data_IF_355962618309
#
_entry.id   IF_355962618309
#
_cell.length_a   1.000
_cell.length_b   1.000
_cell.length_c   1.000
_cell.angle_alpha   90.00
_cell.angle_beta   90.00
_cell.angle_gamma   90.00
#
_symmetry.space_group_name_H-M   'P 1'
#
loop_
_entity.id
_entity.type
_entity.pdbx_description
1 polymer ?
#
# COMPACT_ATOMS: atom_id res chain seq x y z
N UNK A 1 -32.33 28.37 -50.59
CA UNK A 1 -33.23 29.03 -49.20
C UNK A 1 -34.40 27.75 -49.17
N UNK A 2 -33.32 26.42 -48.27
CA UNK A 2 -34.44 25.46 -47.76
C UNK A 2 -33.72 24.60 -46.93
N UNK A 3 -32.71 24.68 -46.76
CA UNK A 3 -31.65 24.38 -45.64
C UNK A 3 -32.13 24.38 -43.78
N UNK A 4 -31.72 25.67 -43.61
CA UNK A 4 -31.62 26.38 -42.14
C UNK A 4 -32.65 26.27 -41.42
N UNK A 5 -33.99 25.89 -42.43
CA UNK A 5 -35.60 25.35 -41.49
C UNK A 5 -35.31 24.04 -41.04
N UNK A 6 -34.93 23.35 -41.62
CA UNK A 6 -35.02 21.88 -41.10
C UNK A 6 -34.13 21.34 -39.84
N UNK A 7 -33.06 22.19 -39.88
CA UNK A 7 -32.14 21.62 -38.57
C UNK A 7 -32.73 22.53 -37.10
N UNK A 8 -33.52 23.89 -37.25
CA UNK A 8 -34.12 24.86 -36.56
C UNK A 8 -35.56 24.01 -36.24
N UNK A 9 -36.28 23.22 -36.94
CA UNK A 9 -37.07 22.61 -36.32
C UNK A 9 -36.61 21.73 -35.23
N UNK A 10 -35.60 20.77 -35.75
CA UNK A 10 -35.17 19.75 -34.83
C UNK A 10 -34.35 19.65 -33.62
N UNK A 11 -33.66 21.27 -33.79
CA UNK A 11 -33.29 21.38 -32.16
C UNK A 11 -34.70 21.98 -31.37
N UNK A 12 -36.10 22.85 -31.77
CA UNK A 12 -36.94 22.82 -30.84
C UNK A 12 -37.33 21.90 -30.39
N UNK A 13 -37.63 20.74 -31.24
CA UNK A 13 -38.24 19.21 -30.88
C UNK A 13 -37.41 18.98 -29.70
N UNK A 14 -36.17 18.73 -30.08
CA UNK A 14 -35.06 18.41 -29.09
C UNK A 14 -35.23 18.91 -27.47
N UNK A 15 -35.41 20.44 -27.51
CA UNK A 15 -35.66 21.28 -26.68
C UNK A 15 -36.67 20.69 -26.08
N UNK A 16 -37.61 20.78 -26.70
CA UNK A 16 -39.37 20.76 -26.51
C UNK A 16 -39.16 19.23 -25.59
N UNK A 17 -38.46 17.76 -25.88
CA UNK A 17 -38.27 16.99 -25.78
C UNK A 17 -37.94 16.98 -24.12
N UNK A 18 -36.79 18.04 -23.99
CA UNK A 18 -35.93 18.08 -22.28
C UNK A 18 -36.52 18.86 -21.60
N UNK A 19 -37.37 20.06 -21.96
CA UNK A 19 -38.33 20.53 -20.71
C UNK A 19 -39.30 19.55 -20.62
N UNK A 20 -40.13 18.39 -21.02
CA UNK A 20 -40.65 17.28 -20.72
C UNK A 20 -40.56 16.93 -19.66
N UNK A 21 -38.72 16.04 -19.98
CA UNK A 21 -38.26 15.39 -19.11
C UNK A 21 -37.71 15.78 -17.99
N UNK A 22 -37.86 17.08 -18.29
CA UNK A 22 -37.13 18.18 -16.71
C UNK A 22 -38.75 18.18 -15.63
N UNK A 23 -39.72 18.34 -16.73
CA UNK A 23 -41.11 18.93 -15.52
C UNK A 23 -41.23 17.20 -15.14
N UNK A 24 -41.06 16.36 -15.95
CA UNK A 24 -41.37 14.93 -15.05
C UNK A 24 -40.26 14.06 -14.13
N UNK A 25 -39.10 14.57 -14.50
CA UNK A 25 -38.19 15.03 -12.89
C UNK A 25 -38.47 15.65 -12.10
N UNK A 26 -38.88 17.03 -12.37
CA UNK A 26 -39.22 17.30 -11.01
C UNK A 26 -40.67 17.44 -10.25
N UNK A 27 -41.74 16.61 -11.08
CA UNK A 27 -43.00 16.02 -10.92
C UNK A 27 -42.68 14.52 -9.84
N UNK A 28 -41.54 13.90 -10.28
CA UNK A 28 -41.40 13.08 -9.58
C UNK A 28 -40.26 13.27 -8.22
N UNK A 29 -39.42 14.31 -8.18
CA UNK A 29 -38.97 15.07 -6.81
C UNK A 29 -39.63 15.70 -5.70
N UNK A 30 -41.26 16.07 -6.33
CA UNK A 30 -42.30 16.61 -5.38
C UNK A 30 -43.45 15.65 -5.05
N UNK A 31 -43.10 14.41 -5.11
CA UNK A 31 -43.63 12.91 -5.35
C UNK A 31 -43.13 12.29 -4.10
N UNK A 32 -41.86 12.31 -3.79
CA UNK A 32 -41.06 11.72 -3.06
C UNK A 32 -40.39 12.68 -1.63
N UNK A 33 -41.35 14.37 -1.83
CA UNK A 33 -41.11 15.18 -0.47
C UNK A 33 -41.82 15.65 -0.19
N UNK A 34 -42.63 15.16 0.33
CA UNK A 34 -44.40 15.39 1.21
C UNK A 34 -44.01 14.71 2.48
N UNK A 35 -43.38 14.81 3.55
CA UNK A 35 -43.20 14.16 4.98
C UNK A 35 -42.14 14.69 5.67
N UNK A 36 -42.33 16.01 5.81
CA UNK A 36 -41.21 16.16 7.08
C UNK A 36 -42.37 17.35 7.97
N UNK A 37 -43.28 16.92 9.41
CA UNK A 37 -43.05 17.72 10.34
C UNK A 37 -43.99 17.23 11.40
N UNK A 38 -43.93 15.97 12.08
CA UNK A 38 -44.44 15.35 13.16
C UNK A 38 -42.99 14.71 14.24
N UNK A 39 -42.83 16.15 15.27
CA UNK A 39 -41.56 15.35 16.02
C UNK A 39 -42.33 15.12 17.16
N UNK A 40 -41.71 13.51 17.45
CA UNK A 40 -41.95 13.11 18.72
C UNK A 40 -40.85 11.98 18.38
N UNK A 41 -40.00 12.13 19.63
CA UNK A 41 -38.74 11.43 20.11
C UNK A 41 -38.79 9.78 19.75
N UNK A 42 -38.42 9.25 19.07
CA UNK A 42 -38.00 7.67 19.47
C UNK A 42 -36.63 7.69 19.10
N UNK A 43 -35.88 7.16 20.05
CA UNK A 43 -34.54 6.74 19.72
C UNK A 43 -34.38 5.17 19.42
N UNK A 44 -34.23 4.93 18.21
CA UNK A 44 -34.32 3.76 17.83
C UNK A 44 -33.75 3.05 16.41
N UNK A 45 -32.71 3.37 16.03
CA UNK A 45 -32.32 3.03 14.50
C UNK A 45 -30.19 3.05 14.48
N UNK A 46 -29.50 2.90 15.69
CA UNK A 46 -28.33 2.79 16.05
C UNK A 46 -28.05 1.27 16.06
N UNK A 47 -29.43 0.58 16.34
CA UNK A 47 -29.16 -0.53 16.78
C UNK A 47 -28.23 -2.21 15.95
N UNK A 48 -28.47 -1.69 14.47
CA UNK A 48 -28.39 -2.65 13.51
C UNK A 48 -27.03 -3.39 12.93
N UNK A 49 -26.05 -2.01 13.33
CA UNK A 49 -24.37 -2.54 12.68
C UNK A 49 -23.75 -2.57 14.05
N UNK A 50 -24.06 -2.66 15.58
CA UNK A 50 -23.89 -2.69 16.55
C UNK A 50 -23.93 -3.92 16.63
N UNK A 51 -24.93 -4.97 16.46
CA UNK A 51 -25.30 -5.99 16.53
C UNK A 51 -24.38 -7.34 15.92
N UNK A 52 -24.17 -6.96 14.45
CA UNK A 52 -23.17 -7.46 13.69
C UNK A 52 -21.78 -7.60 14.10
N UNK A 53 -21.00 -6.62 14.73
CA UNK A 53 -19.76 -6.34 15.18
C UNK A 53 -19.60 -7.39 16.52
N UNK A 54 -20.72 -7.39 17.93
CA UNK A 54 -20.22 -7.92 18.76
C UNK A 54 -20.39 -9.40 18.06
N UNK A 55 -21.06 -10.05 16.76
CA UNK A 55 -21.31 -11.12 16.29
C UNK A 55 -19.95 -11.75 16.33
N UNK A 56 -19.41 -10.96 15.49
CA UNK A 56 -17.69 -11.08 14.67
C UNK A 56 -16.62 -11.61 15.92
N UNK A 57 -16.99 -10.71 17.20
CA UNK A 57 -15.79 -10.89 18.23
C UNK A 57 -16.32 -12.25 19.34
N UNK A 58 -17.52 -12.18 19.15
CA UNK A 58 -18.30 -13.29 20.02
C UNK A 58 -17.72 -14.76 19.29
N UNK A 59 -17.95 -14.54 18.06
CA UNK A 59 -17.79 -15.74 16.97
C UNK A 59 -16.01 -16.10 17.26
N UNK A 60 -15.04 -14.99 17.35
CA UNK A 60 -13.74 -15.72 17.14
C UNK A 60 -13.54 -16.01 18.87
N UNK A 61 -13.87 -15.28 19.61
CA UNK A 61 -14.16 -15.68 21.31
C UNK A 61 -14.17 -17.29 21.55
N UNK A 62 -15.37 -17.46 21.00
CA UNK A 62 -16.18 -19.21 21.24
C UNK A 62 -14.63 -19.93 20.17
N UNK A 63 -14.62 -19.67 18.94
CA UNK A 63 -13.51 -20.38 18.47
C UNK A 63 -12.12 -20.30 18.83
N UNK A 64 -11.49 -19.34 19.67
CA UNK A 64 -10.37 -19.22 21.00
C UNK A 64 -10.44 -20.61 21.80
N UNK A 65 -11.86 -20.34 22.68
CA UNK A 65 -12.43 -21.21 23.31
C UNK A 65 -12.08 -22.85 22.76
N UNK A 66 -12.83 -23.12 21.60
CA UNK A 66 -13.02 -24.75 21.20
C UNK A 66 -10.92 -25.04 20.95
N UNK A 67 -10.39 -23.78 20.91
CA UNK A 67 -8.95 -24.52 20.67
C UNK A 67 -8.05 -24.05 21.69
N UNK A 68 -8.65 -24.52 23.46
CA UNK A 68 -8.38 -23.78 24.77
C UNK A 68 -6.94 -25.09 24.93
N UNK A 69 -5.85 -24.65 25.35
CA UNK A 69 -4.77 -25.36 25.76
C UNK A 69 -3.80 -26.08 24.48
N UNK A 70 -4.23 -25.46 23.50
CA UNK A 70 -3.49 -25.96 22.17
C UNK A 70 -2.18 -25.25 21.43
N UNK A 71 -1.57 -25.88 20.17
CA UNK A 71 -0.49 -24.77 19.81
C UNK A 71 -1.05 -24.15 18.40
N UNK A 72 -0.85 -23.12 18.07
CA UNK A 72 -0.92 -22.08 17.04
C UNK A 72 0.01 -21.41 16.32
N UNK A 73 0.47 -21.69 15.32
CA UNK A 73 1.31 -20.70 14.07
C UNK A 73 0.31 -20.14 13.57
N UNK A 74 0.94 -18.90 13.80
CA UNK A 74 0.80 -17.38 13.35
C UNK A 74 1.53 -17.43 12.03
N UNK A 75 0.99 -17.23 10.84
CA UNK A 75 2.04 -17.51 9.65
C UNK A 75 1.93 -16.36 9.03
N UNK A 76 2.79 -15.20 8.68
CA UNK A 76 3.23 -14.23 8.42
C UNK A 76 3.54 -14.58 7.10
N UNK A 77 2.78 -14.58 5.85
CA UNK A 77 3.29 -14.47 4.12
C UNK A 77 3.59 -13.33 3.35
N UNK A 78 4.34 -13.31 2.68
CA UNK A 78 5.00 -12.73 1.88
C UNK A 78 5.84 -11.40 2.90
N UNK A 79 6.25 -10.57 2.03
CA UNK A 79 6.85 -9.71 3.00
C UNK A 79 6.10 -8.53 4.51
N UNK A 80 6.79 -8.81 5.73
CA UNK A 80 6.02 -8.86 6.87
C UNK A 80 5.98 -6.74 7.13
N UNK A 81 4.69 -6.52 6.71
CA UNK A 81 4.79 -5.49 6.77
C UNK A 81 4.19 -5.01 8.11
N UNK A 82 4.13 -3.63 8.63
CA UNK A 82 3.47 -2.69 10.13
C UNK A 82 1.95 -3.46 10.38
N UNK A 83 0.92 -3.74 9.57
CA UNK A 83 -0.25 -4.24 9.59
C UNK A 83 -0.32 -5.86 10.09
N UNK A 84 0.27 -7.28 9.02
CA UNK A 84 0.47 -7.93 9.36
C UNK A 84 1.26 -8.22 10.35
N UNK A 85 2.24 -7.77 10.72
CA UNK A 85 3.06 -7.82 12.37
C UNK A 85 2.16 -7.57 13.15
N UNK A 86 1.69 -6.27 13.73
CA UNK A 86 0.66 -5.86 14.38
C UNK A 86 -0.26 -7.07 14.93
N UNK A 87 -1.00 -7.29 13.57
CA UNK A 87 -2.21 -8.32 14.28
C UNK A 87 -1.70 -9.78 14.25
N UNK A 88 -0.78 -10.21 13.80
CA UNK A 88 -0.36 -11.00 14.23
C UNK A 88 0.53 -11.49 15.95
N UNK A 89 0.53 -9.83 16.56
CA UNK A 89 1.09 -9.96 17.64
C UNK A 89 -0.42 -9.84 18.38
N UNK A 90 -1.23 -9.26 17.96
CA UNK A 90 -2.75 -9.11 18.96
C UNK A 90 -3.29 -10.33 18.54
N UNK A 91 -3.61 -11.41 17.84
CA UNK A 91 -3.90 -12.73 17.86
C UNK A 91 -2.88 -13.48 19.18
N UNK A 92 -2.02 -12.86 18.51
CA UNK A 92 -0.67 -14.30 20.04
C UNK A 92 -1.25 -13.71 21.43
N UNK A 93 -1.35 -12.31 21.71
CA UNK A 93 -1.77 -12.08 23.07
C UNK A 93 -3.08 -12.16 23.69
N UNK A 94 -4.06 -12.58 22.46
CA UNK A 94 -5.36 -13.19 22.42
C UNK A 94 -5.82 -14.35 23.01
N UNK A 95 -4.98 -15.12 22.25
CA UNK A 95 -4.67 -16.57 22.43
C UNK A 95 -4.07 -16.97 23.89
N UNK A 96 -3.87 -16.24 24.13
CA UNK A 96 -3.00 -16.61 25.87
C UNK A 96 -3.90 -16.90 26.29
N UNK A 97 -5.34 -15.64 26.91
CA UNK A 97 -6.33 -15.80 27.24
C UNK A 97 -6.74 -16.94 27.24
N UNK A 98 -6.88 -17.91 26.87
CA UNK A 98 -7.06 -19.06 26.18
C UNK A 98 -6.41 -20.33 26.31
N UNK A 99 -5.07 -19.91 26.96
CA UNK A 99 -3.70 -21.23 27.60
C UNK A 99 -3.43 -21.91 26.11
N UNK A 100 -3.94 -21.18 24.94
CA UNK A 100 -3.03 -21.30 23.67
C UNK A 100 -1.62 -20.72 23.32
N UNK A 101 -1.22 -21.95 23.50
CA UNK A 101 0.32 -21.38 23.12
C UNK A 101 0.78 -21.05 21.35
N UNK A 102 0.95 -19.93 21.64
CA UNK A 102 1.62 -19.76 19.82
C UNK A 102 2.99 -18.95 19.76
N UNK A 103 3.41 -19.32 18.25
CA UNK A 103 4.48 -19.21 17.26
C UNK A 103 4.10 -18.08 16.27
N UNK A 104 4.60 -17.03 15.85
CA UNK A 104 4.67 -16.06 14.78
C UNK A 104 6.25 -16.50 14.27
N UNK A 105 5.25 -16.76 12.73
CA UNK A 105 6.33 -17.11 11.79
C UNK A 105 6.27 -16.32 10.38
N UNK A 106 8.00 -15.94 9.90
CA UNK A 106 8.13 -15.26 8.54
C UNK A 106 8.54 -15.75 7.98
N UNK A 107 7.89 -16.11 6.52
CA UNK A 107 8.55 -16.54 5.66
C UNK A 107 10.11 -15.51 4.39
N UNK A 108 9.44 -14.53 4.04
CA UNK A 108 10.30 -13.76 3.51
C UNK A 108 11.01 -12.86 4.08
N UNK A 109 12.26 -12.35 4.36
CA UNK A 109 12.84 -11.12 4.55
C UNK A 109 12.55 -10.17 5.32
N UNK A 110 12.36 -9.32 6.92
CA UNK A 110 12.38 -7.67 7.18
C UNK A 110 12.93 -7.16 6.22
N UNK A 111 12.83 -6.82 5.09
CA UNK A 111 13.68 -6.09 3.97
C UNK A 111 13.45 -4.48 4.24
N UNK A 112 12.49 -3.87 4.79
CA UNK A 112 12.05 -2.56 4.76
C UNK A 112 12.45 -2.16 5.99
N UNK A 113 13.17 -1.01 5.91
CA UNK A 113 14.29 -0.60 7.41
C UNK A 113 13.14 -0.06 8.40
N UNK A 114 11.67 0.33 8.29
CA UNK A 114 10.79 0.85 9.19
C UNK A 114 10.33 -0.83 9.88
N UNK A 115 9.89 -1.35 9.19
CA UNK A 115 9.66 -2.96 9.82
C UNK A 115 10.52 -3.92 10.90
N UNK A 116 12.19 -3.45 10.44
CA UNK A 116 13.00 -3.82 11.12
C UNK A 116 13.28 -3.39 12.72
N UNK A 117 13.24 -2.08 12.25
CA UNK A 117 12.71 -0.98 13.55
C UNK A 117 11.50 -1.47 14.24
N UNK A 118 10.61 -1.36 14.07
CA UNK A 118 9.28 -1.96 14.41
C UNK A 118 9.91 -3.50 15.24
N UNK A 119 10.44 -4.59 14.56
CA UNK A 119 10.31 -5.54 15.37
C UNK A 119 11.27 -5.75 16.28
N UNK A 120 12.39 -5.26 16.02
CA UNK A 120 13.92 -4.47 16.75
C UNK A 120 13.10 -3.84 18.12
N UNK A 121 12.47 -2.29 17.66
CA UNK A 121 11.92 -2.00 18.95
C UNK A 121 11.04 -2.27 19.87
N UNK A 122 10.11 -2.83 19.29
CA UNK A 122 8.94 -3.70 19.95
C UNK A 122 9.61 -5.02 20.67
N UNK A 123 10.34 -5.26 20.34
CA UNK A 123 11.18 -6.73 21.13
C UNK A 123 10.54 -7.92 21.36
N UNK A 124 10.36 -8.34 19.63
CA UNK A 124 9.25 -9.24 19.14
C UNK A 124 9.64 -10.79 19.04
N UNK A 125 9.32 -11.49 19.59
CA UNK A 125 9.71 -13.01 19.19
C UNK A 125 8.75 -13.22 18.16
N UNK A 126 9.10 -13.07 16.51
CA UNK A 126 9.04 -13.84 15.44
C UNK A 126 10.07 -14.36 14.77
N UNK A 127 9.97 -15.93 14.45
CA UNK A 127 10.79 -16.47 14.35
C UNK A 127 10.62 -16.45 12.27
N UNK A 128 11.87 -16.36 11.79
CA UNK A 128 12.38 -16.67 10.39
C UNK A 128 12.28 -17.91 9.78
N UNK A 129 11.19 -18.44 9.43
CA UNK A 129 10.88 -19.38 8.57
C UNK A 129 12.55 -20.29 8.02
N UNK A 130 12.79 -21.48 8.81
CA UNK A 130 14.03 -21.67 8.06
C UNK A 130 13.32 -23.47 8.06
N UNK A 131 14.28 -24.55 6.83
CA UNK A 131 14.08 -25.74 6.51
C UNK A 131 14.09 -26.66 7.83
N UNK A 132 14.23 -26.34 8.65
CA UNK A 132 14.63 -26.68 10.30
C UNK A 132 13.35 -27.00 11.19
N UNK A 133 12.60 -25.94 10.77
CA UNK A 133 11.21 -25.02 11.68
C UNK A 133 10.61 -26.26 11.99
N UNK A 134 10.16 -26.99 13.23
CA UNK A 134 9.53 -28.19 12.96
C UNK A 134 7.94 -27.31 13.61
N UNK A 135 7.30 -27.25 12.43
CA UNK A 135 5.55 -26.67 12.47
C UNK A 135 4.57 -28.33 12.47
N UNK A 136 5.20 -29.68 12.49
CA UNK A 136 4.46 -30.85 12.92
C UNK A 136 3.70 -30.72 14.20
N UNK A 137 4.12 -30.22 15.56
CA UNK A 137 3.82 -30.38 16.79
C UNK A 137 2.81 -29.25 16.71
N UNK A 138 1.68 -27.96 15.66
CA UNK A 138 0.96 -27.50 16.29
C UNK A 138 -0.72 -28.12 15.68
N UNK A 139 -1.43 -27.78 16.08
CA UNK A 139 -2.53 -28.32 16.17
C UNK A 139 -3.65 -27.10 15.07
N UNK A 140 -3.29 -26.02 14.89
CA UNK A 140 -3.69 -24.82 14.25
C UNK A 140 -2.49 -23.80 13.88
N UNK A 141 -3.11 -23.11 12.57
CA UNK A 141 -2.43 -22.23 12.23
C UNK A 141 -3.38 -21.21 11.51
N UNK A 142 -2.98 -20.10 11.75
CA UNK A 142 -3.70 -18.48 11.70
C UNK A 142 -2.75 -17.61 10.40
N UNK A 143 -3.59 -17.01 9.45
CA UNK A 143 -3.12 -16.01 8.48
C UNK A 143 -3.92 -14.50 9.19
N UNK A 144 -3.11 -13.83 9.19
CA UNK A 144 -3.71 -12.28 8.78
C UNK A 144 -3.35 -11.51 7.83
N UNK A 145 -4.41 -10.59 7.52
CA UNK A 145 -3.52 -9.27 6.60
C UNK A 145 -3.20 -10.23 4.90
N UNK A 146 -3.96 -10.88 4.43
CA UNK A 146 -3.48 -11.95 3.37
C UNK A 146 -4.82 -12.51 2.57
N UNK A 147 -4.96 -12.11 1.23
CA UNK A 147 -5.88 -12.48 0.51
C UNK A 147 -6.62 -14.01 0.08
N UNK A 148 -5.34 -14.85 0.60
CA UNK A 148 -5.74 -16.53 0.30
C UNK A 148 -4.77 -16.97 1.17
N UNK A 149 -4.99 -18.39 1.49
CA UNK A 149 -4.90 -19.12 2.27
C UNK A 149 -3.12 -20.24 2.17
N UNK A 150 -2.55 -19.48 0.94
CA UNK A 150 -1.42 -20.32 0.21
C UNK A 150 -0.10 -20.07 1.29
N UNK A 151 0.72 -21.18 1.55
CA UNK A 151 1.77 -20.90 2.61
C UNK A 151 2.89 -21.21 1.47
N UNK A 152 4.36 -20.88 1.67
CA UNK A 152 4.88 -20.99 0.59
C UNK A 152 5.74 -22.51 1.53
N UNK A 153 4.74 -23.39 2.68
CA UNK A 153 5.35 -24.58 3.35
C UNK A 153 3.55 -25.46 3.06
N UNK A 154 4.37 -26.69 2.79
CA UNK A 154 3.04 -27.64 3.25
C UNK A 154 2.49 -28.05 4.62
N UNK A 155 1.41 -27.02 5.06
CA UNK A 155 1.27 -27.46 6.28
C UNK A 155 0.45 -29.28 6.22
N UNK A 156 0.30 -29.99 7.50
CA UNK A 156 -0.24 -31.20 7.86
C UNK A 156 -1.69 -30.95 7.46
N UNK A 157 -2.32 -31.85 7.50
CA UNK A 157 -3.84 -32.10 7.46
C UNK A 157 -4.49 -31.85 8.59
N UNK A 158 -3.80 -32.54 9.96
CA UNK A 158 -4.17 -32.18 11.16
C UNK A 158 -3.76 -30.92 11.59
N UNK A 159 -3.28 -29.81 10.89
CA UNK A 159 -3.05 -29.03 11.43
C UNK A 159 -4.27 -27.63 10.45
N UNK A 160 -5.23 -27.43 11.15
CA UNK A 160 -6.53 -26.64 10.55
C UNK A 160 -6.13 -25.04 10.83
N UNK A 161 -7.21 -24.57 9.86
CA UNK A 161 -6.71 -23.00 9.66
C UNK A 161 -7.90 -22.28 11.18
N UNK A 162 -7.27 -22.17 11.90
CA UNK A 162 -7.80 -21.93 12.86
C UNK A 162 -8.62 -20.16 12.97
N UNK A 163 -7.81 -19.35 12.43
CA UNK A 163 -8.25 -18.03 12.16
C UNK A 163 -7.72 -17.34 10.96
N UNK A 164 -8.30 -16.88 10.50
CA UNK A 164 -8.68 -15.70 9.02
C UNK A 164 -8.86 -14.61 9.05
N UNK A 165 -8.08 -13.41 9.37
CA UNK A 165 -8.58 -12.03 9.27
C UNK A 165 -8.35 -11.33 8.34
N UNK A 166 -8.96 -10.39 7.62
CA UNK A 166 -8.39 -9.90 6.44
C UNK A 166 -9.43 -8.28 6.05
N UNK A 167 -8.87 -7.40 5.65
CA UNK A 167 -9.18 -6.31 4.91
C UNK A 167 -9.20 -6.39 3.48
N UNK A 168 -8.80 -6.77 2.68
CA UNK A 168 -8.74 -6.67 1.39
C UNK A 168 -9.71 -7.80 0.67
N UNK A 169 -9.68 -7.41 -0.64
CA UNK A 169 -10.86 -8.05 -1.66
C UNK A 169 -10.74 -9.39 -1.53
N UNK A 170 -11.87 -9.88 -1.34
CA UNK A 170 -12.27 -11.62 -1.49
C UNK A 170 -11.34 -12.22 -2.40
N UNK A 171 -10.35 -13.16 -2.58
CA UNK A 171 -10.18 -13.80 -3.55
C UNK A 171 -10.48 -15.56 -3.32
N UNK A 172 -11.74 -15.79 -4.07
CA UNK A 172 -12.20 -16.66 -3.54
C UNK A 172 -12.73 -17.51 -2.57
N UNK A 173 -12.51 -18.71 -1.92
CA UNK A 173 -13.60 -19.21 -0.53
C UNK A 173 -12.52 -19.35 -0.38
N UNK A 174 -12.02 -18.76 1.27
CA UNK A 174 -11.79 -19.18 2.44
C UNK A 174 -12.69 -20.21 3.25
N UNK A 175 -11.58 -21.55 3.96
CA UNK A 175 -12.45 -21.94 4.71
C UNK A 175 -11.09 -22.07 6.11
N UNK A 176 -12.28 -21.89 7.24
CA UNK A 176 -11.40 -22.32 8.13
C UNK A 176 -12.37 -21.96 9.36
N UNK A 177 -11.78 -22.54 10.70
CA UNK A 177 -12.66 -22.39 12.08
C UNK A 177 -13.05 -20.78 12.20
N UNK A 178 -12.49 -19.61 12.30
CA UNK A 178 -12.81 -18.48 12.04
C UNK A 178 -12.19 -17.94 10.74
N UNK A 179 -13.28 -16.79 10.04
CA UNK A 179 -13.11 -16.57 9.08
C UNK A 179 -13.20 -14.97 8.96
N UNK A 180 -12.93 -13.87 9.34
CA UNK A 180 -13.60 -12.54 8.71
C UNK A 180 -12.80 -11.64 8.15
N UNK A 181 -13.68 -10.90 6.98
CA UNK A 181 -13.39 -10.45 6.13
C UNK A 181 -14.13 -9.14 6.10
N UNK A 182 -13.21 -8.27 6.04
CA UNK A 182 -13.99 -7.02 6.05
C UNK A 182 -13.63 -5.83 5.01
N UNK A 183 -13.46 -5.71 3.83
CA UNK A 183 -13.56 -5.09 2.58
C UNK A 183 -14.06 -3.45 2.95
N UNK A 184 -14.69 -2.97 3.68
CA UNK A 184 -14.31 -1.49 4.50
C UNK A 184 -13.89 -1.73 5.37
N UNK A 185 -12.64 -1.92 5.94
CA UNK A 185 -11.80 -1.42 6.87
C UNK A 185 -10.47 -0.89 6.13
N UNK A 186 -10.26 0.15 6.69
CA UNK A 186 -8.46 0.82 5.93
C UNK A 186 -7.51 -0.29 6.37
N UNK A 187 -7.70 -1.35 7.61
CA UNK A 187 -6.74 -2.14 7.87
C UNK A 187 -7.42 -3.17 8.68
N UNK A 188 -6.82 -4.47 8.74
CA UNK A 188 -6.69 -5.67 9.49
C UNK A 188 -6.25 -4.58 10.86
N UNK A 189 -5.45 -3.94 11.39
CA UNK A 189 -5.27 -3.84 13.03
C UNK A 189 -6.56 -3.16 13.26
N UNK A 190 -7.46 -2.46 12.26
CA UNK A 190 -8.53 -2.03 12.93
C UNK A 190 -9.09 -2.62 13.09
N UNK A 191 -9.47 -4.26 12.71
CA UNK A 191 -10.77 -5.12 13.19
C UNK A 191 -9.83 -5.73 14.45
N UNK A 192 -8.32 -5.77 14.64
CA UNK A 192 -8.23 -6.61 15.96
C UNK A 192 -8.03 -5.12 17.10
N UNK A 193 -8.02 -4.17 16.82
CA UNK A 193 -8.41 -3.12 17.42
C UNK A 193 -10.19 -3.49 18.14
N UNK A 194 -10.77 -3.96 17.46
CA UNK A 194 -12.26 -4.08 17.70
C UNK A 194 -12.53 -5.54 18.74
N UNK A 195 -11.61 -5.98 18.38
CA UNK A 195 -12.16 -7.28 19.14
C UNK A 195 -10.94 -7.69 20.42
N UNK A 196 -9.93 -6.56 20.64
CA UNK A 196 -9.25 -6.57 22.18
C UNK A 196 -10.03 -5.53 23.23
N UNK A 197 -11.20 -4.87 22.59
CA UNK A 197 -11.98 -4.43 23.43
C UNK A 197 -12.74 -5.09 24.46
N UNK A 198 -13.06 -6.34 23.82
CA UNK A 198 -13.55 -7.47 24.61
C UNK A 198 -13.00 -7.87 25.66
N UNK A 199 -13.62 -7.64 26.85
CA UNK A 199 -13.33 -8.00 29.04
C UNK A 199 -12.21 -9.25 28.82
N UNK A 200 -12.79 -10.54 28.07
CA UNK A 200 -12.04 -11.57 28.13
C UNK A 200 -11.15 -11.33 27.50
N UNK A 201 -10.65 -10.70 27.06
CA UNK A 201 -8.98 -10.64 27.06
C UNK A 201 -8.18 -9.84 27.69
N UNK A 202 -8.52 -9.17 28.43
CA UNK A 202 -8.39 -8.53 29.60
C UNK A 202 -7.03 -7.35 29.29
N UNK A 203 -7.31 -6.67 27.98
CA UNK A 203 -6.57 -5.08 27.43
C UNK A 203 -6.81 -4.48 28.26
N UNK A 204 -6.00 -4.13 28.79
CA UNK A 204 -5.71 -2.61 29.74
C UNK A 204 -4.88 -2.07 29.93
N UNK A 205 -3.72 -2.01 29.15
CA UNK A 205 -2.76 -1.02 28.61
C UNK A 205 -1.80 -0.88 30.12
N UNK A 206 -1.59 -1.79 31.11
CA UNK A 206 -1.17 -1.61 32.20
C UNK A 206 0.39 -2.22 32.26
N UNK A 207 0.51 -3.43 31.26
CA UNK A 207 1.66 -3.59 30.78
C UNK A 207 2.79 -3.57 29.56
N UNK A 208 3.95 -3.72 29.86
CA UNK A 208 4.42 -3.35 28.81
C UNK A 208 4.10 -3.93 27.22
N UNK A 209 4.04 -5.28 27.17
CA UNK A 209 3.51 -5.71 26.72
C UNK A 209 2.26 -5.36 25.97
N UNK A 210 1.18 -4.91 26.50
CA UNK A 210 -0.50 -4.61 25.48
C UNK A 210 -0.05 -3.04 25.00
N UNK A 211 0.81 -2.32 26.43
CA UNK A 211 1.47 -1.14 25.39
C UNK A 211 2.73 -1.30 23.99
N UNK A 212 2.87 -2.33 23.79
CA UNK A 212 3.89 -2.45 22.67
C UNK A 212 2.70 -2.74 21.58
N UNK A 213 1.88 -3.68 21.64
CA UNK A 213 0.79 -4.55 20.83
C UNK A 213 -0.21 -2.92 20.26
N UNK A 214 -0.95 -1.83 21.33
CA UNK A 214 -1.00 -0.90 20.93
C UNK A 214 -0.21 0.10 20.38
N UNK A 215 0.96 0.21 20.37
CA UNK A 215 1.65 0.74 19.67
C UNK A 215 1.63 0.44 18.35
N UNK A 216 1.91 -1.10 18.11
CA UNK A 216 2.49 -1.95 16.93
C UNK A 216 0.96 -1.55 16.00
N UNK A 217 -0.96 -1.55 16.60
CA UNK A 217 -1.87 -1.90 16.13
C UNK A 217 -2.18 -0.63 15.33
N UNK A 218 -1.56 0.67 16.12
CA UNK A 218 -1.74 1.90 16.01
C UNK A 218 -0.72 2.38 14.59
N UNK A 219 0.04 1.51 14.43
CA UNK A 219 0.98 1.83 13.41
C UNK A 219 0.25 0.85 12.10
N UNK A 220 0.07 0.28 12.20
CA UNK A 220 -0.77 -0.49 11.42
C UNK A 220 -1.82 0.19 10.61
N UNK A 221 -2.93 0.30 11.82
CA UNK A 221 -3.86 1.15 11.07
C UNK A 221 -3.17 2.48 10.27
N UNK A 222 -2.53 3.35 10.83
CA UNK A 222 -1.54 4.84 10.17
C UNK A 222 -0.72 4.40 8.47
N UNK A 223 -0.49 3.03 8.64
CA UNK A 223 0.15 2.39 7.41
C UNK A 223 -0.47 2.28 6.88
N UNK A 224 -1.75 1.64 6.75
CA UNK A 224 -2.25 1.08 5.44
C UNK A 224 -3.65 2.16 5.06
N UNK A 225 -4.15 3.32 6.09
CA UNK A 225 -4.76 4.28 5.82
C UNK A 225 -4.00 5.20 4.90
N UNK A 226 -3.12 5.43 4.85
CA UNK A 226 -2.17 6.11 4.76
C UNK A 226 -2.09 7.58 5.50
N UNK A 227 -1.70 7.15 7.11
CA UNK A 227 -1.79 8.45 7.75
C UNK A 227 -2.81 9.00 7.96
N UNK A 228 -4.29 7.93 7.96
CA UNK A 228 -6.06 8.16 8.10
C UNK A 228 -6.27 9.04 7.01
N UNK A 229 -6.02 9.10 5.30
CA UNK A 229 -5.91 9.87 4.41
C UNK A 229 -7.85 8.73 4.19
N UNK A 230 -6.87 7.73 3.88
CA UNK A 230 -8.00 6.76 3.35
C UNK A 230 -8.56 5.79 4.30
N UNK A 231 -8.86 6.32 6.12
CA UNK A 231 -9.46 5.37 7.04
C UNK A 231 -10.85 5.52 7.25
N UNK A 232 -11.57 4.65 7.76
CA UNK A 232 -12.65 4.52 7.63
C UNK A 232 -13.16 4.22 8.86
N UNK A 233 -14.64 4.43 9.40
CA UNK A 233 -14.95 4.54 10.93
C UNK A 233 -14.92 3.68 11.95
N UNK A 234 -14.41 2.52 11.42
CA UNK A 234 -13.57 1.36 12.35
C UNK A 234 -12.13 1.61 12.31
N UNK A 235 -11.31 2.25 11.40
CA UNK A 235 -10.10 2.55 11.95
C UNK A 235 -10.00 3.78 12.78
N UNK A 236 -10.93 4.77 13.04
CA UNK A 236 -10.97 5.79 13.91
C UNK A 236 -11.60 5.19 15.34
N UNK A 237 -12.78 4.16 15.62
CA UNK A 237 -12.84 3.98 16.78
C UNK A 237 -11.78 3.06 17.54
N UNK A 238 -11.24 2.36 16.48
CA UNK A 238 -10.13 1.49 16.45
C UNK A 238 -8.60 2.52 16.98
N UNK A 239 -8.33 3.11 16.70
CA UNK A 239 -7.46 4.05 16.78
C UNK A 239 -7.99 4.67 18.22
N UNK A 240 -8.98 5.47 18.44
CA UNK A 240 -9.68 6.28 19.84
C UNK A 240 -9.32 5.24 20.86
N UNK A 241 -9.74 3.84 20.45
CA UNK A 241 -9.13 3.22 21.56
C UNK A 241 -7.82 2.50 22.09
N UNK A 242 -7.08 2.13 21.06
CA UNK A 242 -5.64 2.09 21.22
C UNK A 242 -4.94 3.50 21.63
N UNK A 243 -5.05 4.22 21.03
CA UNK A 243 -4.43 5.56 21.69
C UNK A 243 -3.97 5.78 22.76
N UNK A 244 -5.54 5.38 23.68
CA UNK A 244 -4.85 5.32 25.43
C UNK A 244 -3.60 4.35 25.92
N UNK A 245 -3.34 3.21 25.08
CA UNK A 245 -2.41 2.57 25.62
C UNK A 245 -1.19 2.56 25.02
N UNK A 246 -1.14 3.41 23.91
CA UNK A 246 -0.03 3.42 22.82
C UNK A 246 1.18 4.46 23.40
N UNK A 247 2.25 4.34 22.95
CA UNK A 247 3.87 4.60 23.65
C UNK A 247 3.66 5.64 22.52
N UNK A 248 3.70 6.38 22.77
CA UNK A 248 3.96 7.87 21.78
C UNK A 248 5.20 7.81 21.25
N UNK A 249 6.14 7.78 22.31
CA UNK A 249 7.80 8.04 22.00
C UNK A 249 8.29 7.00 20.74
N UNK A 250 7.80 5.22 21.42
CA UNK A 250 8.05 4.14 20.36
C UNK A 250 6.79 4.40 18.69
N UNK A 251 6.14 4.81 19.25
CA UNK A 251 5.09 5.01 17.61
C UNK A 251 5.88 6.30 16.66
N UNK A 252 6.35 7.31 17.73
CA UNK A 252 7.10 8.18 16.65
C UNK A 252 8.44 7.97 16.37
N UNK A 253 9.50 7.01 16.75
CA UNK A 253 10.59 6.29 16.37
C UNK A 253 10.30 5.19 15.58
N UNK A 254 9.10 4.58 15.53
CA UNK A 254 8.88 3.73 14.56
C UNK A 254 8.35 3.88 13.18
N UNK A 255 7.49 5.38 13.16
CA UNK A 255 7.30 5.93 11.97
C UNK A 255 7.78 7.14 11.42
N UNK A 256 8.99 7.09 11.84
CA UNK A 256 10.14 7.91 11.24
C UNK A 256 10.54 7.20 9.93
N UNK A 257 10.40 8.00 8.92
CA UNK A 257 11.31 7.41 7.72
C UNK A 257 12.58 8.04 7.51
N UNK A 258 13.70 7.32 8.02
CA UNK A 258 15.09 7.71 8.21
C UNK A 258 15.57 7.74 6.85
N UNK A 259 15.77 8.84 5.70
CA UNK A 259 16.36 8.67 4.21
C UNK A 259 17.84 8.38 4.92
N UNK A 260 18.34 6.91 4.13
CA UNK A 260 20.14 6.72 4.03
C UNK A 260 20.94 7.79 3.84
N UNK A 261 21.91 8.45 4.57
CA UNK A 261 22.91 9.54 3.69
C UNK A 261 23.22 9.80 2.74
N UNK A 262 23.28 8.18 1.81
CA UNK A 262 23.73 7.99 0.55
C UNK A 262 22.53 8.60 -0.25
N UNK A 263 21.52 8.25 0.24
CA UNK A 263 20.12 8.76 -0.97
C UNK A 263 19.96 10.39 -0.94
N UNK A 264 20.33 10.50 0.71
CA UNK A 264 20.52 12.34 0.74
C UNK A 264 21.65 12.88 -0.44
N UNK A 265 22.78 12.06 -0.13
CA UNK A 265 23.54 12.80 -1.82
C UNK A 265 23.23 12.64 -2.63
N UNK A 266 22.72 11.86 -3.19
CA UNK A 266 21.95 11.22 -4.46
C UNK A 266 21.10 12.13 -4.91
N UNK A 267 20.03 12.65 -3.61
CA UNK A 267 18.98 13.66 -4.06
C UNK A 267 19.37 15.25 -4.17
N UNK A 268 20.57 14.81 -3.12
CA UNK A 268 20.92 16.95 -3.78
C UNK A 268 21.55 16.15 -5.16
N UNK A 269 22.11 15.65 -5.63
CA UNK A 269 23.06 15.37 -6.80
C UNK A 269 21.32 15.52 -7.94
N UNK A 270 21.02 14.96 -7.66
CA UNK A 270 19.64 15.26 -8.58
C UNK A 270 18.50 16.48 -8.70
N UNK A 271 18.46 17.15 -7.54
CA UNK A 271 17.87 18.31 -7.54
C UNK A 271 19.05 19.59 -8.13
N UNK A 272 20.01 19.08 -7.94
CA UNK A 272 21.57 20.13 -8.72
C UNK A 272 21.16 19.60 -10.36
N UNK A 273 21.37 19.13 -10.81
CA UNK A 273 20.70 18.47 -12.16
C UNK A 273 19.68 18.17 -13.34
N UNK A 274 18.38 18.59 -12.14
CA UNK A 274 17.32 18.42 -12.73
C UNK A 274 17.42 19.30 -13.70
N UNK A 275 16.30 18.88 -14.81
CA UNK A 275 15.83 19.61 -15.91
C UNK A 275 14.50 19.26 -16.08
N UNK A 276 13.82 20.39 -16.13
CA UNK A 276 12.46 21.20 -16.53
C UNK A 276 11.88 21.27 -17.44
N UNK A 277 10.98 20.34 -18.22
CA UNK A 277 10.52 20.43 -19.45
C UNK A 277 8.75 20.64 -19.13
N UNK A 278 7.87 21.75 -19.30
CA UNK A 278 6.67 21.39 -18.88
C UNK A 278 6.64 21.22 -17.62
N UNK A 279 5.81 20.20 -17.20
CA UNK A 279 5.74 19.48 -16.37
C UNK A 279 6.37 18.31 -15.77
N UNK A 280 7.17 17.99 -16.47
CA UNK A 280 8.03 16.98 -16.55
C UNK A 280 9.26 17.60 -15.92
N UNK A 281 10.31 16.66 -15.07
CA UNK A 281 11.67 16.48 -14.47
C UNK A 281 11.98 15.78 -14.79
N UNK A 282 13.21 15.49 -15.60
CA UNK A 282 14.55 14.62 -15.47
C UNK A 282 15.69 14.53 -14.79
N UNK A 283 16.33 13.52 -14.18
CA UNK A 283 17.39 14.20 -13.35
C UNK A 283 18.63 12.71 -13.49
N UNK A 284 19.80 12.85 -14.16
CA UNK A 284 20.46 12.10 -14.08
C UNK A 284 21.71 11.97 -13.19
N UNK A 285 21.46 11.05 -11.79
CA UNK A 285 22.00 11.30 -10.76
C UNK A 285 23.69 10.52 -10.69
N UNK A 286 23.82 10.39 -12.42
CA UNK A 286 25.49 9.53 -12.31
C UNK A 286 25.80 8.13 -12.03
N UNK A 287 26.60 7.72 -10.97
CA UNK A 287 27.28 6.04 -10.60
C UNK A 287 26.11 6.45 -9.55
N UNK A 288 25.67 5.01 -9.54
CA UNK A 288 25.00 4.38 -7.89
C UNK A 288 25.74 2.93 -7.74
N UNK A 289 25.82 3.23 -6.81
CA UNK A 289 26.27 1.60 -6.15
C UNK A 289 25.40 0.43 -6.06
N UNK A 290 25.42 -0.95 -6.06
CA UNK A 290 24.31 -1.45 -6.01
C UNK A 290 23.05 -1.55 -5.35
N UNK A 291 23.80 -1.48 -3.76
CA UNK A 291 23.54 -1.04 -2.42
C UNK A 291 22.45 0.28 -2.85
N UNK A 292 23.27 1.05 -3.37
CA UNK A 292 22.19 2.47 -3.25
C UNK A 292 21.44 2.51 -4.30
N UNK A 293 20.74 1.53 -4.99
CA UNK A 293 19.85 1.65 -6.39
C UNK A 293 18.35 1.97 -5.78
N UNK A 294 18.25 1.80 -5.12
CA UNK A 294 16.49 2.36 -4.39
C UNK A 294 16.91 3.76 -4.09
N UNK A 295 17.84 4.46 -3.73
CA UNK A 295 17.68 5.95 -3.54
C UNK A 295 17.74 6.50 -4.77
N UNK A 296 17.66 5.95 -6.27
CA UNK A 296 17.27 6.51 -7.81
C UNK A 296 15.51 6.49 -7.57
N UNK A 297 15.00 5.65 -6.68
CA UNK A 297 13.22 5.54 -6.72
C UNK A 297 12.74 6.98 -5.28
N UNK A 298 13.62 6.70 -4.15
CA UNK A 298 13.32 7.83 -3.26
C UNK A 298 13.61 9.44 -4.10
N UNK A 299 14.52 9.03 -4.69
CA UNK A 299 14.90 10.54 -5.20
C UNK A 299 13.81 11.23 -6.21
N UNK A 300 13.20 10.15 -6.73
CA UNK A 300 12.29 10.64 -7.88
C UNK A 300 10.44 10.65 -6.89
N UNK A 301 10.54 10.14 -5.77
CA UNK A 301 9.30 9.86 -5.00
C UNK A 301 9.57 11.72 -4.14
N UNK A 302 10.48 12.02 -3.75
CA UNK A 302 11.05 13.13 -3.15
C UNK A 302 10.93 14.75 -3.98
N UNK A 303 11.16 14.21 -4.93
CA UNK A 303 11.13 15.29 -6.01
C UNK A 303 9.54 15.80 -7.03
N UNK A 304 8.87 14.70 -6.97
CA UNK A 304 7.68 14.48 -7.08
C UNK A 304 6.72 15.85 -6.41
N UNK A 305 7.26 16.10 -5.76
CA UNK A 305 6.44 17.02 -4.36
C UNK A 305 6.94 18.38 -4.66
N UNK A 306 7.72 18.60 -5.71
CA UNK A 306 7.91 19.92 -6.42
C UNK A 306 6.36 20.55 -6.77
N UNK A 307 6.30 21.63 -6.81
CA UNK A 307 5.24 22.32 -7.52
C UNK A 307 5.16 22.80 -8.98
N UNK A 308 4.06 22.30 -9.52
CA UNK A 308 4.04 22.37 -10.80
C UNK A 308 4.55 21.58 -12.13
N UNK A 309 4.91 20.05 -10.75
CA UNK A 309 5.71 18.62 -11.73
C UNK A 309 4.54 17.88 -11.37
N UNK A 310 4.66 17.46 -12.50
CA UNK A 310 3.62 16.05 -12.36
C UNK A 310 4.12 14.68 -13.00
N UNK A 311 5.47 14.87 -13.38
CA UNK A 311 5.93 13.74 -13.59
C UNK A 311 7.58 13.76 -13.37
N UNK A 312 8.32 12.52 -12.65
CA UNK A 312 9.60 12.81 -12.58
C UNK A 312 10.16 11.59 -12.85
N UNK A 313 11.27 11.68 -13.69
CA UNK A 313 12.17 10.52 -13.98
C UNK A 313 13.51 10.91 -13.48
N UNK A 314 14.13 9.89 -12.50
CA UNK A 314 15.79 9.75 -11.99
C UNK A 314 16.52 8.46 -12.62
N UNK A 315 17.35 8.69 -13.16
CA UNK A 315 18.13 7.66 -13.29
C UNK A 315 19.18 8.08 -13.13
N UNK A 316 20.24 6.45 -12.99
CA UNK A 316 22.01 6.36 -12.72
C UNK A 316 22.04 5.20 -13.32
N UNK A 317 23.81 5.04 -13.57
CA UNK A 317 24.39 3.49 -13.82
C UNK A 317 24.55 3.05 -12.71
N UNK A 318 23.82 1.43 -12.41
CA UNK A 318 23.81 0.88 -11.07
C UNK A 318 25.20 -0.31 -11.62
N UNK A 319 25.86 -0.27 -10.49
CA UNK A 319 26.98 -1.32 -10.75
C UNK A 319 28.12 -1.01 -12.00
N UNK A 320 27.72 -0.26 -12.30
CA UNK A 320 29.13 0.20 -13.45
C UNK A 320 27.86 -0.46 -14.53
N UNK A 321 26.87 -1.69 -14.94
CA UNK A 321 26.72 -2.24 -15.56
C UNK A 321 24.99 -1.77 -16.59
N UNK A 322 24.49 -1.64 -15.63
CA UNK A 322 22.89 -1.22 -16.45
C UNK A 322 23.10 0.72 -16.01
N UNK A 323 21.95 0.90 -16.72
CA UNK A 323 21.16 2.45 -16.78
C UNK A 323 19.79 1.93 -15.79
N UNK A 324 19.90 2.45 -14.50
CA UNK A 324 18.48 2.01 -14.03
C UNK A 324 17.57 3.03 -13.46
N UNK A 325 16.50 3.45 -13.86
CA UNK A 325 15.56 4.73 -13.86
C UNK A 325 14.39 4.46 -13.23
N UNK A 326 13.76 5.18 -12.14
CA UNK A 326 12.31 5.16 -11.72
C UNK A 326 11.75 6.14 -12.48
N UNK A 327 10.71 6.54 -12.43
CA UNK A 327 9.81 7.43 -13.35
C UNK A 327 8.42 7.44 -11.90
N UNK A 328 8.08 8.60 -12.01
CA UNK A 328 6.99 8.98 -10.63
C UNK A 328 6.17 9.99 -10.97
N UNK A 329 4.72 9.87 -11.33
CA UNK A 329 3.45 10.59 -11.74
C UNK A 329 2.68 10.25 -11.09
N UNK A 330 1.91 12.14 -10.58
CA UNK A 330 0.76 12.16 -10.64
C UNK A 330 -0.72 12.47 -11.20
N UNK A 331 -0.13 12.33 -12.59
CA UNK A 331 -0.80 12.72 -13.80
C UNK A 331 -1.63 11.73 -14.06
N UNK A 332 -3.24 11.66 -14.10
CA UNK A 332 -4.39 10.55 -14.54
C UNK A 332 -4.08 10.32 -16.24
N UNK A 333 -3.55 11.01 -16.26
CA UNK A 333 -3.37 10.74 -17.93
C UNK A 333 -2.20 9.90 -18.50
N UNK A 334 -1.22 10.21 -18.05
CA UNK A 334 0.35 9.11 -17.94
C UNK A 334 0.05 8.16 -17.74
N UNK A 335 0.21 6.94 -18.58
CA UNK A 335 0.56 5.49 -18.29
C UNK A 335 1.80 5.54 -17.90
N UNK A 336 2.66 5.13 -16.49
CA UNK A 336 3.70 4.91 -16.94
C UNK A 336 4.42 3.61 -17.58
N UNK A 337 3.85 2.01 -18.03
CA UNK A 337 3.53 1.06 -18.08
C UNK A 337 4.01 1.81 -19.41
N UNK A 338 3.06 2.14 -20.70
CA UNK A 338 3.41 2.46 -21.55
C UNK A 338 4.63 3.52 -22.18
N UNK A 339 4.44 4.34 -21.10
CA UNK A 339 5.67 5.53 -21.85
C UNK A 339 6.60 5.02 -21.37
N UNK A 340 7.22 4.22 -20.71
CA UNK A 340 8.58 3.52 -20.14
C UNK A 340 8.90 2.45 -21.70
N UNK A 341 7.64 1.48 -22.07
CA UNK A 341 7.85 0.80 -23.02
C UNK A 341 8.10 1.57 -24.54
N UNK A 342 7.48 2.65 -24.67
CA UNK A 342 7.30 3.17 -26.09
C UNK A 342 8.44 4.10 -26.21
N UNK A 343 9.17 4.74 -24.95
CA UNK A 343 10.69 5.42 -25.01
C UNK A 343 11.56 3.99 -25.33
N UNK A 344 11.83 3.21 -24.49
CA UNK A 344 12.67 2.33 -24.89
C UNK A 344 12.47 0.77 -25.40
N UNK A 345 11.43 0.85 -25.71
CA UNK A 345 11.08 -0.48 -26.34
C UNK A 345 11.25 -1.83 -25.91
N UNK A 346 12.14 -2.90 -26.55
CA UNK A 346 12.40 -4.29 -26.52
C UNK A 346 13.69 -4.65 -26.82
N UNK A 347 14.33 -5.72 -26.07
CA UNK A 347 15.62 -6.26 -26.49
C UNK A 347 15.36 -6.96 -27.41
N UNK A 348 16.50 -7.82 -27.91
CA UNK A 348 16.46 -9.15 -29.25
C UNK A 348 15.69 -10.45 -28.82
N UNK A 349 15.52 -10.17 -27.58
CA UNK A 349 14.64 -11.39 -27.23
C UNK A 349 13.39 -11.07 -26.92
N UNK A 350 13.08 -9.54 -27.71
CA UNK A 350 11.27 -9.62 -27.08
C UNK A 350 11.02 -9.06 -26.02
N UNK A 351 11.69 -8.77 -24.87
CA UNK A 351 11.42 -8.32 -23.55
C UNK A 351 12.11 -6.97 -23.55
N UNK A 352 10.74 -6.32 -22.95
CA UNK A 352 10.97 -4.77 -22.73
C UNK A 352 12.21 -4.43 -21.25
N UNK A 353 12.50 -3.33 -21.72
CA UNK A 353 13.86 -2.77 -20.83
C UNK A 353 12.62 -1.97 -19.34
N UNK A 354 11.60 -1.90 -19.86
CA UNK A 354 10.82 -1.32 -18.31
C UNK A 354 9.58 -1.61 -18.70
N UNK A 355 9.07 -1.40 -17.24
CA UNK A 355 7.30 -1.56 -17.20
C UNK A 355 7.44 -0.64 -15.99
N UNK A 356 5.55 -0.44 -15.52
CA UNK A 356 5.07 0.62 -14.53
C UNK A 356 3.90 0.06 -14.42
N UNK A 357 3.15 0.54 -12.72
CA UNK A 357 2.00 0.21 -12.54
C UNK A 357 1.24 1.61 -12.17
N UNK A 358 0.34 1.65 -12.34
CA UNK A 358 -0.33 3.36 -11.62
C UNK A 358 0.52 4.58 -12.00
N UNK A 359 0.77 4.46 -10.78
CA UNK A 359 1.27 6.08 -10.39
C UNK A 359 3.48 5.82 -10.67
N UNK A 360 3.90 5.07 -10.59
CA UNK A 360 4.89 4.59 -10.58
C UNK A 360 5.74 3.34 -11.92
N UNK A 361 6.63 3.47 -12.39
CA UNK A 361 7.35 3.16 -12.94
C UNK A 361 9.09 2.62 -13.37
N UNK A 362 9.43 1.70 -13.37
CA UNK A 362 10.95 1.42 -13.46
C UNK A 362 11.29 0.55 -14.95
N UNK A 363 12.66 1.07 -15.26
CA UNK A 363 13.43 1.16 -16.36
C UNK A 363 15.23 0.16 -16.18
N UNK A 364 15.37 -0.52 -16.59
CA UNK A 364 16.81 -1.17 -16.31
C UNK A 364 17.26 -0.97 -18.11
N UNK A 365 18.49 -0.83 -18.19
CA UNK A 365 19.41 -0.71 -19.56
C UNK A 365 20.66 -1.06 -19.96
N UNK A 366 21.00 -2.58 -20.25
CA UNK A 366 22.35 -2.75 -19.90
C UNK A 366 23.10 -1.72 -20.75
N UNK A 367 24.14 -1.48 -20.51
CA UNK A 367 25.88 -0.70 -20.84
C UNK A 367 26.49 -1.66 -21.94
N UNK A 368 26.26 -3.27 -22.01
CA UNK A 368 27.30 -3.85 -22.69
C UNK A 368 28.27 -4.08 -22.94
N UNK A 369 29.11 -3.69 -23.80
CA UNK A 369 30.27 -3.81 -24.28
C UNK A 369 30.46 -2.32 -23.38
N UNK A 370 30.14 -1.03 -23.60
CA UNK A 370 30.49 0.22 -22.89
C UNK A 370 30.58 -0.03 -21.54
N UNK A 371 29.71 -1.02 -20.62
CA UNK A 371 30.09 -1.10 -19.10
C UNK A 371 31.85 -1.31 -19.00
N UNK A 372 32.51 -1.61 -19.97
CA UNK A 372 33.96 -1.88 -19.98
C UNK A 372 34.76 -0.42 -20.17
N UNK A 373 34.39 0.35 -20.62
CA UNK A 373 35.29 1.65 -20.62
C UNK A 373 35.62 2.36 -19.41
N UNK A 374 36.96 2.23 -19.46
CA UNK A 374 37.63 3.13 -18.26
C UNK A 374 37.47 4.66 -17.83
N UNK A 375 37.17 5.20 -19.12
CA UNK A 375 37.02 6.72 -18.59
C UNK A 375 35.52 6.39 -18.46
N UNK A 376 35.03 7.10 -17.18
CA UNK A 376 33.82 7.03 -16.53
C UNK A 376 33.01 8.56 -16.68
N UNK A 377 33.70 9.38 -16.89
CA UNK A 377 33.34 10.52 -17.05
C UNK A 377 32.36 10.79 -18.57
N UNK A 378 33.01 9.99 -19.53
CA UNK A 378 33.08 10.47 -20.75
C UNK A 378 31.81 9.47 -20.97
N UNK A 379 31.94 8.36 -20.46
CA UNK A 379 30.82 7.14 -20.65
C UNK A 379 29.04 7.84 -20.08
N UNK A 380 29.42 8.55 -18.80
CA UNK A 380 28.52 8.80 -18.48
C UNK A 380 27.76 10.17 -19.18
N UNK A 381 28.61 11.12 -19.87
CA UNK A 381 28.25 12.10 -21.04
C UNK A 381 27.62 11.80 -21.83
N UNK A 382 27.86 10.44 -22.34
CA UNK A 382 27.09 9.57 -23.61
C UNK A 382 25.58 9.50 -22.98
N UNK A 383 25.99 8.55 -21.97
CA UNK A 383 24.43 7.74 -21.40
C UNK A 383 23.84 8.90 -20.80
N UNK A 384 24.06 10.17 -20.49
CA UNK A 384 23.27 11.08 -20.25
C UNK A 384 22.64 11.69 -21.39
N UNK A 385 23.53 12.01 -22.50
CA UNK A 385 22.89 12.72 -23.67
C UNK A 385 21.78 11.54 -24.65
N UNK A 386 22.15 10.57 -24.17
CA UNK A 386 21.07 9.81 -25.16
C UNK A 386 19.84 9.50 -24.52
N UNK A 387 19.93 9.14 -23.18
CA UNK A 387 18.86 8.45 -22.34
C UNK A 387 17.69 10.42 -22.30
N UNK A 388 18.37 11.27 -22.07
CA UNK A 388 17.71 12.41 -22.22
C UNK A 388 16.91 12.68 -23.79
N UNK A 389 17.73 12.51 -24.26
CA UNK A 389 17.41 12.53 -26.12
C UNK A 389 15.93 11.68 -26.33
N UNK A 390 15.82 10.50 -25.44
CA UNK A 390 15.09 9.50 -25.91
C UNK A 390 13.64 10.32 -25.27
N UNK A 391 13.79 11.05 -23.63
CA UNK A 391 12.78 11.81 -23.09
C UNK A 391 12.34 12.77 -23.65
N UNK A 392 13.32 13.83 -24.45
CA UNK A 392 12.72 14.89 -24.97
C UNK A 392 11.98 14.51 -26.33
N UNK A 393 12.38 13.67 -26.86
CA UNK A 393 11.55 13.00 -27.63
C UNK A 393 10.26 12.38 -27.75
N UNK A 394 10.36 11.17 -26.87
CA UNK A 394 9.27 10.84 -25.53
C UNK A 394 7.71 12.49 -25.98
N UNK A 395 8.27 13.55 -24.97
CA UNK A 395 7.69 14.67 -24.75
C UNK A 395 7.33 15.89 -25.94
N UNK A 396 7.62 15.80 -26.93
CA UNK A 396 7.76 16.51 -28.11
C UNK A 396 8.45 17.48 -27.88
N UNK A 397 9.53 17.58 -27.33
CA UNK A 397 10.42 18.39 -27.54
C UNK A 397 11.62 18.64 -28.16
N UNK A 398 11.80 19.57 -28.81
CA UNK A 398 13.08 19.79 -30.05
C UNK A 398 14.02 20.58 -29.19
N UNK A 399 15.45 19.85 -29.23
CA UNK A 399 16.32 20.85 -27.92
C UNK A 399 16.87 22.14 -29.00
N UNK A 400 16.20 22.93 -28.38
CA UNK A 400 16.33 24.68 -29.03
C UNK A 400 18.16 24.63 -28.90
N UNK A 401 19.21 23.92 -29.01
CA UNK A 401 20.22 24.33 -29.10
C UNK A 401 21.16 23.86 -30.00
N UNK A 402 20.95 24.68 -31.42
CA UNK A 402 21.95 24.58 -32.08
C UNK A 402 21.98 26.17 -33.23
N UNK A 403 21.22 27.54 -32.69
CA UNK A 403 21.55 28.69 -33.09
C UNK A 403 22.02 29.52 -31.58
N UNK A 404 23.14 29.25 -32.24
CA UNK A 404 24.43 30.63 -31.30
C UNK A 404 25.47 31.13 -32.13
N UNK A 405 25.50 31.45 -33.33
CA UNK A 405 26.72 32.06 -33.45
C UNK A 405 27.39 33.18 -33.20
#
# INVERSE_FOLDING_TARGET
MKLGTSIDNKIKEKEAELIKLKKKVKAQQELDGDDQDLLEEDDSTAGDKSSAFDSKTAELIATLDTARGKRLLICIKGYPDPDNIATSLALSYMAQAFDIQSTIVHFEQISHHENRALVKKLDLDIEEYSDQFDYSSYDYYAINDSQNTDLPIKIPETCELLVFVDHHKRLGTVKGHFVDIREGSGSTSAIYGEYLQEPVFNFSGDTSEESKIATALMHGVRSDTDNFVNATPIDYKASEFLSRFVDKDLLSLISRQSIPAKTMDLTQIALQRKDIRGTFMFSGVGYVREEDRDGIGQCADYMLNREGIDTVVVYGVVGGEFVDGSLRTKSHVLDPDKWIKDVFGMDQHGVYYGGGRKDKGGFQIPLGVFGKCSDRELLWILIKKTIDELFYNKIGVEDSESSTD
#
